data_IF_609180368015
#
_entry.id   IF_609180368015
#
_cell.length_a   1.000
_cell.length_b   1.000
_cell.length_c   1.000
_cell.angle_alpha   90.00
_cell.angle_beta   90.00
_cell.angle_gamma   90.00
#
_symmetry.space_group_name_H-M   'P 1'
#
loop_
_entity.id
_entity.type
_entity.pdbx_description
1 polymer ?
#
# COMPACT_ATOMS: atom_id res chain seq x y z
N UNK A 1 -1.76 7.86 -1.48
CA UNK A 1 -2.01 6.42 -0.49
C UNK A 1 -2.32 5.69 -2.22
N UNK A 2 -1.14 5.21 -2.83
CA UNK A 2 -1.80 3.81 -4.10
C UNK A 2 -1.88 4.75 -5.15
N UNK A 3 -2.35 5.97 -5.27
CA UNK A 3 -3.45 6.71 -6.24
C UNK A 3 -2.95 6.91 -7.83
N UNK A 4 -1.19 7.38 -7.72
CA UNK A 4 -0.84 7.01 -9.12
C UNK A 4 -0.73 5.80 -10.33
N UNK A 5 -0.40 4.43 -9.11
CA UNK A 5 -0.59 3.10 -9.12
C UNK A 5 -2.43 2.79 -9.69
N UNK A 6 -3.30 3.45 -8.65
CA UNK A 6 -4.39 3.03 -9.16
C UNK A 6 -5.13 3.81 -10.91
N UNK A 7 -4.45 4.87 -10.47
CA UNK A 7 -5.17 5.66 -11.58
C UNK A 7 -4.18 5.04 -13.50
N UNK A 8 -2.91 4.53 -13.28
CA UNK A 8 -2.19 4.21 -14.12
C UNK A 8 -2.91 2.84 -14.56
N UNK A 9 -3.16 1.56 -14.06
CA UNK A 9 -3.59 0.60 -13.76
C UNK A 9 -5.36 0.88 -14.30
N UNK A 10 -6.48 1.56 -13.73
CA UNK A 10 -7.30 1.80 -14.27
C UNK A 10 -7.68 2.73 -15.82
N UNK A 11 -6.90 3.36 -16.13
CA UNK A 11 -6.63 3.82 -17.51
C UNK A 11 -6.19 2.98 -18.52
N UNK A 12 -5.04 2.15 -17.93
CA UNK A 12 -4.55 0.95 -18.43
C UNK A 12 -5.92 -0.25 -18.97
N UNK A 13 -6.55 -0.55 -18.03
CA UNK A 13 -7.76 -1.60 -18.22
C UNK A 13 -8.83 -0.81 -18.55
N UNK A 14 -8.69 0.34 -18.83
CA UNK A 14 -10.59 1.03 -19.43
C UNK A 14 -10.38 1.20 -20.95
N UNK A 15 -8.32 1.51 -21.13
CA UNK A 15 -8.44 1.70 -22.42
C UNK A 15 -8.33 0.11 -23.51
N UNK A 16 -8.01 -0.41 -22.66
CA UNK A 16 -7.83 -1.97 -23.29
C UNK A 16 -9.04 -2.69 -23.34
N UNK A 17 -10.31 -2.07 -22.53
CA UNK A 17 -11.48 -2.50 -22.91
C UNK A 17 -12.32 -1.62 -24.13
N UNK A 18 -12.16 -0.46 -23.76
CA UNK A 18 -13.06 0.46 -24.50
C UNK A 18 -12.66 0.01 -25.90
N UNK A 19 -11.53 -0.05 -26.31
CA UNK A 19 -10.79 0.09 -27.87
C UNK A 19 -10.42 -1.50 -28.08
N UNK A 20 -11.03 -2.24 -27.69
CA UNK A 20 -11.07 -3.77 -27.59
C UNK A 20 -9.40 -4.27 -27.79
N UNK A 21 -8.76 -3.80 -27.51
CA UNK A 21 -7.13 -4.33 -27.16
C UNK A 21 -7.30 -5.95 -27.08
N UNK A 22 -6.70 -6.50 -28.07
CA UNK A 22 -6.07 -8.34 -27.48
C UNK A 22 -5.18 -8.56 -26.75
N UNK A 23 -5.59 -7.88 -25.45
CA UNK A 23 -4.56 -8.01 -24.36
C UNK A 23 -4.83 -8.56 -23.26
N UNK A 24 -4.32 -9.43 -22.27
CA UNK A 24 -4.89 -9.49 -21.03
C UNK A 24 -4.97 -8.75 -20.18
N UNK A 25 -5.51 -8.61 -19.21
CA UNK A 25 -5.26 -7.80 -17.59
C UNK A 25 -3.73 -7.83 -17.14
N UNK A 26 -3.30 -8.88 -17.26
CA UNK A 26 -1.93 -9.09 -16.67
C UNK A 26 -1.22 -7.92 -17.61
N UNK A 27 -1.69 -8.32 -19.08
CA UNK A 27 -0.34 -7.28 -19.84
C UNK A 27 -0.98 -5.72 -19.50
N UNK A 28 -1.89 -4.99 -19.34
CA UNK A 28 -2.47 -4.05 -19.38
C UNK A 28 -2.10 -3.44 -18.20
N UNK A 29 -1.44 -4.32 -16.57
CA UNK A 29 -1.14 -4.14 -15.37
C UNK A 29 0.50 -4.11 -15.94
N UNK A 30 1.00 -4.78 -16.40
CA UNK A 30 2.76 -4.92 -16.67
C UNK A 30 2.80 -3.49 -17.63
N UNK A 31 1.83 -2.73 -18.26
CA UNK A 31 2.02 -1.35 -18.91
C UNK A 31 2.27 -0.35 -18.05
N UNK A 32 0.65 0.02 -17.15
CA UNK A 32 0.79 0.37 -16.02
C UNK A 32 2.15 0.35 -14.77
N UNK A 33 2.76 -0.90 -14.72
CA UNK A 33 3.59 -0.45 -13.91
C UNK A 33 4.89 0.19 -14.54
N UNK A 34 5.11 -0.49 -15.89
CA UNK A 34 6.17 0.18 -16.51
C UNK A 34 5.90 1.95 -16.65
N UNK A 35 4.91 2.25 -16.85
CA UNK A 35 4.60 3.69 -17.07
C UNK A 35 5.19 4.68 -15.67
N UNK A 36 4.48 3.81 -14.37
CA UNK A 36 4.63 4.00 -13.15
C UNK A 36 6.63 3.90 -12.89
N UNK A 37 7.12 3.16 -12.91
CA UNK A 37 8.63 3.06 -12.77
C UNK A 37 9.51 4.14 -13.71
N UNK A 38 9.15 4.16 -14.80
CA UNK A 38 9.41 4.86 -15.91
C UNK A 38 9.71 6.57 -15.57
N UNK A 39 8.36 6.79 -15.18
CA UNK A 39 8.12 8.44 -14.61
C UNK A 39 8.31 8.30 -12.83
N UNK A 40 8.97 7.21 -12.38
CA UNK A 40 9.48 7.76 -10.51
C UNK A 40 8.23 7.81 -9.73
N UNK A 41 7.10 7.43 -10.13
CA UNK A 41 5.87 7.87 -9.48
C UNK A 41 5.40 6.62 -8.66
N UNK A 42 6.14 5.31 -9.03
CA UNK A 42 5.62 4.48 -7.71
C UNK A 42 6.85 3.47 -7.93
N UNK A 43 6.75 2.14 -6.68
CA UNK A 43 7.92 0.94 -7.30
C UNK A 43 7.19 -0.08 -6.82
N UNK A 44 6.04 -0.41 -7.25
CA UNK A 44 5.12 -1.66 -7.41
C UNK A 44 4.23 -1.74 -6.90
N UNK A 45 3.26 -0.32 -6.90
CA UNK A 45 2.21 -1.04 -5.97
C UNK A 45 1.08 -1.21 -6.92
N UNK A 46 1.57 -1.63 -8.68
CA UNK A 46 0.44 -1.85 -9.18
C UNK A 46 -0.05 -3.49 -9.36
N UNK A 47 1.01 -4.03 -8.30
CA UNK A 47 1.02 -5.82 -8.75
C UNK A 47 0.45 -5.86 -7.69
N UNK A 48 0.37 -5.22 -6.30
CA UNK A 48 -0.69 -4.86 -5.76
C UNK A 48 -1.74 -4.90 -5.12
N UNK A 49 -2.27 -3.95 -6.33
CA UNK A 49 -3.43 -3.29 -6.42
C UNK A 49 -4.42 -4.47 -7.69
N UNK A 50 -3.23 -5.11 -8.14
CA UNK A 50 -4.00 -6.20 -8.85
C UNK A 50 -4.05 -7.59 -8.41
N UNK A 51 -3.76 -7.90 -7.00
CA UNK A 51 -4.43 -8.82 -5.92
C UNK A 51 -5.70 -8.13 -5.35
N UNK A 52 -6.10 -9.38 -4.53
CA UNK A 52 -7.35 -8.71 -3.43
C UNK A 52 -7.02 -8.93 -1.99
N UNK A 53 -7.55 -8.36 -0.86
CA UNK A 53 -7.41 -8.43 0.30
C UNK A 53 -6.15 -7.48 0.71
N UNK A 54 -5.94 -8.20 1.60
CA UNK A 54 -4.18 -7.24 2.32
C UNK A 54 -3.31 -8.19 1.67
N UNK A 55 -2.08 -7.66 1.15
CA UNK A 55 -1.18 -8.10 0.17
C UNK A 55 0.27 -7.86 0.93
N UNK A 56 1.40 -9.21 0.65
CA UNK A 56 2.55 -8.27 1.15
C UNK A 56 3.49 -8.99 -0.26
N UNK A 57 4.24 -8.18 -1.01
CA UNK A 57 5.03 -8.00 -1.75
C UNK A 57 6.62 -8.97 -1.67
N UNK A 58 6.19 -9.74 -1.69
CA UNK A 58 7.71 -10.78 -1.28
C UNK A 58 9.41 -10.56 -2.36
N UNK A 59 8.65 -10.40 -3.69
CA UNK A 59 9.32 -10.51 -4.85
C UNK A 59 9.11 -8.92 -5.51
N UNK A 60 10.02 -8.32 -5.79
CA UNK A 60 9.95 -7.10 -6.77
C UNK A 60 9.79 -7.18 -8.25
N UNK A 61 9.29 -6.59 -8.99
CA UNK A 61 8.82 -6.87 -10.11
C UNK A 61 6.87 -6.26 -10.80
N UNK A 62 7.24 -6.37 -12.07
CA UNK A 62 5.64 -6.41 -12.62
C UNK A 62 4.97 -7.11 -12.62
N UNK A 63 3.47 -7.43 -12.61
CA UNK A 63 2.57 -8.41 -12.75
C UNK A 63 3.15 -9.20 -13.46
N UNK A 64 2.97 -10.95 -12.81
CA UNK A 64 3.96 -11.97 -13.32
C UNK A 64 5.22 -12.33 -13.59
N UNK A 65 5.88 -11.38 -12.89
CA UNK A 65 7.31 -11.37 -12.67
C UNK A 65 7.56 -11.11 -11.62
N UNK A 66 7.12 -10.15 -10.44
CA UNK A 66 6.72 -9.95 -8.99
C UNK A 66 5.97 -11.20 -8.25
N UNK A 67 6.34 -11.35 -7.19
CA UNK A 67 5.85 -12.46 -6.42
C UNK A 67 4.95 -11.26 -5.25
N UNK A 68 3.26 -11.67 -4.80
CA UNK A 68 2.51 -11.32 -3.91
C UNK A 68 2.27 -12.67 -2.75
N UNK A 69 2.17 -12.44 -2.15
CA UNK A 69 1.43 -13.16 -0.74
C UNK A 69 0.09 -12.31 -0.32
N UNK A 70 -1.13 -13.10 -0.46
CA UNK A 70 -2.63 -12.55 0.64
C UNK A 70 -2.16 -12.99 1.98
N UNK A 71 -2.55 -12.40 2.98
CA UNK A 71 -2.20 -11.90 4.59
C UNK A 71 -3.89 -12.43 4.65
N UNK A 72 -4.28 -13.91 5.11
CA UNK A 72 -5.90 -14.16 5.09
C UNK A 72 -5.91 -13.50 6.16
N UNK A 73 -7.35 -12.91 5.91
CA UNK A 73 -8.20 -12.09 6.96
C UNK A 73 -9.56 -12.61 6.99
N UNK A 74 -10.18 -13.59 8.15
CA UNK A 74 -11.30 -14.04 8.54
C UNK A 74 -12.83 -12.91 8.60
N UNK A 75 -12.25 -11.92 8.54
CA UNK A 75 -13.18 -10.74 8.92
C UNK A 75 -13.44 -9.99 7.80
N UNK A 76 -14.63 -9.53 7.91
CA UNK A 76 -14.62 -8.08 7.32
C UNK A 76 -14.09 -6.55 7.68
N UNK A 77 -13.08 -6.28 6.94
CA UNK A 77 -12.19 -5.23 7.82
C UNK A 77 -12.27 -3.75 7.02
N UNK A 78 -12.07 -2.54 7.91
CA UNK A 78 -12.35 -1.25 7.05
C UNK A 78 -10.80 -1.17 7.52
N UNK A 79 -10.15 0.31 6.28
CA UNK A 79 -8.77 0.49 6.28
C UNK A 79 -9.30 1.91 6.68
N UNK A 80 -9.12 2.62 7.83
CA UNK A 80 -9.40 3.82 8.46
C UNK A 80 -8.20 4.66 7.49
N UNK A 81 -8.42 5.84 7.44
CA UNK A 81 -7.07 6.59 6.58
C UNK A 81 -7.25 8.28 6.97
N UNK A 82 -6.41 9.06 7.80
CA UNK A 82 -6.19 10.60 7.25
C UNK A 82 -4.64 10.78 6.53
N UNK A 83 -4.83 11.36 5.43
CA UNK A 83 -3.62 12.68 4.84
C UNK A 83 -3.87 13.85 5.45
N UNK A 84 -2.20 13.99 5.57
CA UNK A 84 -1.85 15.52 5.63
C UNK A 84 -1.65 16.67 5.33
N UNK A 85 -0.51 15.98 4.24
CA UNK A 85 -0.11 16.64 2.91
C UNK A 85 0.60 15.88 2.47
N UNK A 86 0.92 15.99 1.05
CA UNK A 86 1.43 15.23 -0.20
C UNK A 86 3.17 15.48 0.70
N UNK A 87 3.93 14.50 0.18
CA UNK A 87 5.13 14.11 0.03
C UNK A 87 5.75 13.89 -1.20
N UNK A 88 6.66 14.38 -1.93
CA UNK A 88 7.14 14.24 -3.18
C UNK A 88 8.09 13.01 -3.31
N UNK A 89 7.06 11.85 -3.43
CA UNK A 89 7.88 10.84 -3.80
C UNK A 89 9.29 10.48 -4.30
N UNK A 90 9.51 11.27 -5.52
CA UNK A 90 10.65 11.50 -6.38
C UNK A 90 11.87 11.38 -5.62
N UNK A 91 11.58 12.79 -4.53
CA UNK A 91 12.79 13.14 -4.13
C UNK A 91 13.45 12.09 -3.08
N UNK A 92 12.65 11.31 -2.39
CA UNK A 92 13.27 10.17 -1.88
C UNK A 92 13.89 8.74 -2.71
N UNK A 93 12.86 8.29 -3.24
CA UNK A 93 13.19 6.94 -4.27
C UNK A 93 14.63 7.32 -5.23
N UNK A 94 15.07 8.68 -5.79
CA UNK A 94 16.24 9.02 -6.76
C UNK A 94 17.22 9.51 -5.60
N UNK A 95 17.08 9.07 -4.04
CA UNK A 95 18.49 9.48 -3.41
C UNK A 95 18.96 8.13 -2.70
N UNK A 96 20.05 7.48 -3.44
CA UNK A 96 20.44 6.52 -3.36
C UNK A 96 20.77 6.03 -2.09
N UNK A 97 21.11 6.89 -0.96
CA UNK A 97 21.21 6.90 0.72
C UNK A 97 19.96 6.27 1.41
N UNK A 98 18.89 6.69 0.93
CA UNK A 98 18.07 6.53 1.40
C UNK A 98 17.01 5.28 0.90
N UNK A 99 16.80 5.42 -0.43
CA UNK A 99 17.05 4.12 -0.75
C UNK A 99 17.56 2.68 -0.34
N UNK A 100 18.61 2.75 -0.34
CA UNK A 100 19.49 2.03 0.39
C UNK A 100 18.69 1.37 2.10
N UNK A 101 18.62 2.74 3.00
CA UNK A 101 17.83 2.38 4.41
C UNK A 101 16.65 2.05 3.95
N UNK A 102 15.87 2.15 3.37
CA UNK A 102 14.42 1.87 2.96
C UNK A 102 14.92 0.53 2.51
N UNK A 103 15.83 -0.05 1.50
CA UNK A 103 15.58 -1.74 1.11
C UNK A 103 16.32 -2.48 2.32
N UNK A 104 17.25 -2.29 3.21
CA UNK A 104 17.72 -3.12 4.28
C UNK A 104 16.65 -2.67 5.38
N UNK A 105 15.80 -1.99 5.69
CA UNK A 105 14.72 -1.91 6.76
C UNK A 105 13.97 -2.64 6.26
N UNK A 106 13.32 -2.37 5.33
CA UNK A 106 12.47 -3.35 4.44
C UNK A 106 12.41 -4.71 4.64
N UNK A 107 13.49 -5.11 3.74
CA UNK A 107 14.45 -6.62 4.46
C UNK A 107 14.13 -7.36 5.86
N UNK A 108 14.55 -6.57 6.30
CA UNK A 108 14.16 -6.88 8.03
C UNK A 108 13.23 -7.15 8.66
N UNK A 109 12.28 -6.59 8.11
CA UNK A 109 10.73 -6.79 8.84
C UNK A 109 9.90 -7.58 7.92
N UNK A 110 9.95 -7.60 6.96
CA UNK A 110 9.56 -8.74 6.11
C UNK A 110 10.03 -10.03 6.54
N UNK A 111 11.71 -10.42 6.65
CA UNK A 111 11.98 -11.59 7.73
C UNK A 111 11.18 -11.47 8.74
N UNK A 112 10.80 -10.64 9.27
CA UNK A 112 10.33 -11.19 11.03
C UNK A 112 9.07 -10.97 10.40
N UNK A 113 7.97 -10.72 9.78
CA UNK A 113 7.00 -10.76 9.93
C UNK A 113 6.15 -12.07 8.88
N UNK A 114 7.30 -12.72 8.10
CA UNK A 114 7.14 -14.16 7.48
C UNK A 114 7.39 -15.38 8.46
N UNK A 115 7.88 -15.15 9.43
CA UNK A 115 7.84 -16.06 10.86
C UNK A 115 6.62 -16.16 11.81
N UNK A 116 6.15 -14.96 11.54
CA UNK A 116 4.57 -15.05 12.33
C UNK A 116 3.68 -13.93 11.65
N UNK A 117 3.00 -14.37 10.81
CA UNK A 117 2.07 -13.44 9.74
C UNK A 117 0.54 -13.65 10.03
N UNK A 118 0.28 -12.34 10.46
CA UNK A 118 -0.91 -11.90 11.11
C UNK A 118 -0.70 -10.15 10.91
N UNK A 119 -2.36 -9.63 11.01
CA UNK A 119 -2.79 -8.33 11.10
C UNK A 119 -2.05 -7.84 11.65
N UNK A 120 -1.64 -7.86 13.02
CA UNK A 120 -1.12 -7.34 14.20
C UNK A 120 0.81 -7.10 13.82
N UNK A 121 1.27 -8.57 13.84
CA UNK A 121 2.32 -8.11 13.07
C UNK A 121 2.82 -7.67 11.70
N UNK A 122 1.99 -7.36 10.42
CA UNK A 122 1.91 -6.42 10.34
C UNK A 122 1.70 -5.35 9.90
N UNK A 123 0.38 -4.76 11.07
CA UNK A 123 0.80 -3.29 11.53
C UNK A 123 1.97 -2.65 12.24
N UNK A 124 2.10 -4.19 13.33
CA UNK A 124 3.49 -3.51 14.19
C UNK A 124 4.93 -3.34 13.05
N UNK A 125 4.86 -4.10 12.28
CA UNK A 125 6.57 -4.20 11.62
C UNK A 125 6.31 -3.03 10.53
N UNK A 126 5.11 -2.64 9.96
CA UNK A 126 5.06 -1.44 9.39
C UNK A 126 5.18 0.19 9.76
N UNK A 127 4.43 0.14 11.55
CA UNK A 127 5.17 0.84 12.23
C UNK A 127 6.32 1.04 12.08
N UNK A 128 7.23 0.43 12.73
CA UNK A 128 8.75 -0.12 12.91
C UNK A 128 9.33 0.07 12.04
N UNK A 129 8.89 0.03 10.45
CA UNK A 129 9.80 0.15 9.45
C UNK A 129 9.42 2.11 8.98
N UNK A 130 8.51 2.30 9.19
CA UNK A 130 8.31 3.70 9.17
C UNK A 130 9.07 5.11 9.98
N UNK A 131 9.20 3.91 11.64
CA UNK A 131 9.87 4.66 12.28
C UNK A 131 11.47 4.84 11.90
N UNK A 132 12.15 3.61 11.72
CA UNK A 132 13.47 3.34 11.35
C UNK A 132 13.64 3.93 10.18
N UNK A 133 12.98 3.84 9.06
CA UNK A 133 13.57 4.55 7.87
C UNK A 133 13.33 6.33 8.01
N UNK A 134 12.82 6.87 9.42
CA UNK A 134 12.88 8.24 9.30
C UNK A 134 11.78 8.99 8.69
N UNK A 135 10.65 7.88 7.57
CA UNK A 135 9.71 8.93 7.14
C UNK A 135 8.53 9.23 8.18
N UNK A 136 8.20 8.67 9.10
CA UNK A 136 7.33 8.88 10.19
C UNK A 136 7.77 10.75 10.48
N UNK A 137 6.87 11.06 10.49
CA UNK A 137 7.17 12.59 11.05
C UNK A 137 6.20 12.96 12.41
N UNK A 138 6.10 13.93 12.89
CA UNK A 138 5.40 13.98 14.33
C UNK A 138 3.92 14.39 14.24
N UNK A 139 3.48 15.01 13.03
CA UNK A 139 1.80 15.30 12.84
C UNK A 139 1.54 13.59 12.39
N UNK A 140 1.77 12.77 11.38
CA UNK A 140 1.32 11.24 11.18
C UNK A 140 1.76 10.59 12.34
N UNK A 141 2.87 10.94 13.01
CA UNK A 141 2.85 9.89 14.66
C UNK A 141 1.65 10.43 15.63
N UNK A 142 1.04 11.66 15.91
CA UNK A 142 -0.12 12.01 16.48
C UNK A 142 -1.32 11.23 16.13
N UNK A 143 -1.45 10.98 14.93
CA UNK A 143 -2.60 10.19 13.93
C UNK A 143 -2.86 8.98 14.67
N UNK A 144 -0.89 8.17 14.05
CA UNK A 144 -1.14 6.75 14.16
C UNK A 144 -1.72 6.26 15.81
N UNK A 145 -0.65 7.43 16.54
CA UNK A 145 -1.18 7.08 18.11
C UNK A 145 -2.19 6.96 18.95
N UNK A 146 -3.20 8.12 17.78
CA UNK A 146 -4.52 8.42 17.98
C UNK A 146 -5.43 6.88 17.74
N UNK A 147 -5.25 6.46 16.70
CA UNK A 147 -5.38 5.38 15.91
C UNK A 147 -5.30 3.68 16.41
N UNK A 148 -4.31 3.90 17.20
CA UNK A 148 -3.92 2.91 17.67
C UNK A 148 -4.50 2.39 19.02
N UNK A 149 -5.50 3.31 19.72
CA UNK A 149 -5.92 3.19 20.66
C UNK A 149 -7.53 2.27 20.18
N UNK A 150 -7.76 2.41 19.01
CA UNK A 150 -9.34 2.21 18.62
C UNK A 150 -8.87 0.94 17.83
N UNK A 151 -7.64 0.69 17.07
CA UNK A 151 -7.95 -0.14 16.06
C UNK A 151 -7.02 -1.45 16.32
N UNK A 152 -6.67 -2.71 15.46
CA UNK A 152 -6.24 -3.61 15.57
C UNK A 152 -4.27 -3.29 15.38
N UNK A 153 -4.11 -1.81 15.21
CA UNK A 153 -2.90 -1.32 14.73
C UNK A 153 -3.37 -0.22 13.75
N UNK A 154 -1.81 0.66 14.00
CA UNK A 154 -1.99 1.97 12.67
C UNK A 154 -0.41 2.20 12.21
N UNK A 155 -0.23 2.52 11.00
CA UNK A 155 0.55 2.58 10.32
C UNK A 155 0.95 4.31 9.52
N UNK A 156 2.24 4.27 8.55
CA UNK A 156 2.07 5.01 7.95
C UNK A 156 2.34 4.71 6.09
N UNK A 157 1.50 5.18 5.50
CA UNK A 157 1.67 4.81 4.20
C UNK A 157 2.70 5.60 3.67
N UNK A 158 4.01 4.67 2.95
CA UNK A 158 5.58 5.21 2.41
C UNK A 158 5.18 6.03 1.99
N UNK A 159 5.62 7.53 1.89
CA UNK A 159 5.83 8.33 1.12
C UNK A 159 4.46 9.29 0.79
N UNK A 160 3.63 8.84 1.75
CA UNK A 160 2.52 10.18 1.80
C UNK A 160 1.94 10.70 2.68
N UNK A 161 2.62 11.00 3.47
CA UNK A 161 2.29 11.40 4.89
C UNK A 161 0.79 11.40 5.35
N UNK A 162 0.42 9.91 5.02
CA UNK A 162 -1.08 9.28 5.78
C UNK A 162 -0.96 8.58 6.39
N UNK A 163 -1.65 8.70 8.03
CA UNK A 163 -2.05 7.65 8.23
C UNK A 163 -3.01 6.34 7.97
N UNK A 164 -2.80 4.82 8.43
CA UNK A 164 -3.58 4.00 7.68
C UNK A 164 -3.71 3.24 9.02
N UNK A 165 -4.89 2.02 9.53
CA UNK A 165 -5.56 1.71 10.53
C UNK A 165 -6.07 0.79 10.01
N UNK A 166 -6.06 -0.85 10.16
CA UNK A 166 -7.28 -1.56 10.08
C UNK A 166 -7.74 -2.15 11.28
N UNK A 167 -9.07 -1.95 11.11
CA UNK A 167 -9.97 -2.60 12.12
C UNK A 167 -11.63 -3.35 11.10
N UNK A 168 -12.16 -4.28 12.71
CA UNK A 168 -13.22 -4.84 12.40
C UNK A 168 -14.52 -4.04 12.86
N UNK A 169 -14.10 -2.77 13.55
CA UNK A 169 -15.30 -2.28 14.46
C UNK A 169 -14.86 -0.67 14.05
N UNK A 170 -15.75 -0.41 13.66
CA UNK A 170 -15.86 1.44 13.28
C UNK A 170 -16.46 2.16 14.18
N UNK A 171 -17.12 1.89 15.05
CA UNK A 171 -17.97 2.57 16.20
C UNK A 171 -17.42 3.78 16.63
N UNK A 172 -15.84 3.45 16.95
CA UNK A 172 -15.05 4.86 17.67
C UNK A 172 -14.14 5.45 16.73
N UNK A 173 -14.67 5.27 15.34
CA UNK A 173 -14.01 6.07 14.11
C UNK A 173 -14.91 7.28 14.13
N UNK A 174 -14.44 8.77 13.98
CA UNK A 174 -14.61 9.79 13.85
C UNK A 174 -14.82 9.78 11.79
N UNK A 175 -16.30 9.80 11.70
CA UNK A 175 -16.13 9.64 10.02
C UNK A 175 -15.91 11.02 9.77
N UNK A 176 -16.18 12.37 10.15
CA UNK A 176 -15.99 13.38 9.84
C UNK A 176 -14.31 13.64 9.76
N UNK A 177 -13.37 13.04 10.59
CA UNK A 177 -11.94 13.37 10.70
C UNK A 177 -11.36 11.86 10.01
N UNK A 178 -11.95 10.98 9.47
CA UNK A 178 -10.95 10.12 8.76
C UNK A 178 -11.89 9.63 7.59
N UNK A 179 -11.08 9.37 6.37
CA UNK A 179 -11.83 8.22 5.07
C UNK A 179 -11.44 6.92 6.19
N UNK A 180 -12.93 6.15 5.73
CA UNK A 180 -13.41 4.64 5.94
C UNK A 180 -13.30 4.36 4.49
N UNK A 181 -12.58 3.38 4.31
CA UNK A 181 -12.80 2.28 2.95
C UNK A 181 -13.01 0.83 3.67
N UNK A 182 -13.45 -0.28 3.04
CA UNK A 182 -13.99 -1.52 3.25
C UNK A 182 -12.43 -2.50 2.50
N UNK A 183 -12.40 -3.30 2.91
CA UNK A 183 -11.29 -3.84 2.88
C UNK A 183 -11.26 -4.99 1.27
N UNK A 184 -11.57 -4.41 0.38
CA UNK A 184 -11.75 -5.10 -0.50
C UNK A 184 -11.35 -6.71 -1.10
N UNK A 185 -11.87 -7.99 -1.10
CA UNK A 185 -11.34 -9.30 -1.27
C UNK A 185 -12.00 -9.74 -2.97
N UNK A 186 -12.81 -8.86 -3.92
CA UNK A 186 -12.96 -9.65 -4.78
C UNK A 186 -11.89 -9.68 -6.40
N UNK A 187 -10.95 -8.79 -5.86
CA UNK A 187 -10.20 -8.61 -7.12
C UNK A 187 -10.29 -7.47 -8.15
N UNK A 188 -10.01 -7.11 -8.76
CA UNK A 188 -10.03 -6.65 -10.16
C UNK A 188 -11.32 -6.18 -10.83
N UNK A 189 -12.47 -5.84 -10.98
CA UNK A 189 -13.71 -6.35 -11.68
C UNK A 189 -13.41 -5.23 -12.51
N UNK A 190 -14.02 -5.77 -13.80
CA UNK A 190 -14.53 -4.64 -15.08
C UNK A 190 -15.88 -4.65 -15.10
N UNK A 191 -16.21 -3.69 -14.90
CA UNK A 191 -17.57 -2.67 -14.71
C UNK A 191 -18.34 -2.67 -15.99
#
# INVERSE_FOLDING_TARGET
FGTSAASALGVSLALTKLIKLPISPLKAGQYAHIVEVSLGTGLGDVIAEMEKGLVLRIKPGAPGYGECEIINTNNDLYIITKTLSGLKTKDIITNPKEKEKITNVGLKMEEKFIKLPSINTFLNYSYQFAEQTELLNSKVKKVIDDLNTKTFGASMAMLGNTAFAITDNISEIDTDEYAISKLYTDGIKYL
#
